data_IF_994568671765
#
_entry.id   IF_994568671765
#
_cell.length_a   1.000
_cell.length_b   1.000
_cell.length_c   1.000
_cell.angle_alpha   90.00
_cell.angle_beta   90.00
_cell.angle_gamma   90.00
#
_symmetry.space_group_name_H-M   'P 1'
#
loop_
_entity.id
_entity.type
_entity.pdbx_description
1 polymer ?
#
# COMPACT_ATOMS: atom_id res chain seq x y z
N UNK A 1 33.45 10.98 24.11
CA UNK A 1 32.44 9.31 25.26
C UNK A 1 30.95 9.76 24.05
N UNK A 2 31.02 8.57 23.82
CA UNK A 2 29.52 8.38 22.59
C UNK A 2 28.09 8.36 22.76
N UNK A 3 27.69 9.59 22.00
CA UNK A 3 26.16 9.69 22.36
C UNK A 3 26.13 9.82 20.39
N UNK A 4 25.69 8.60 19.83
CA UNK A 4 25.28 8.13 18.62
C UNK A 4 24.84 6.88 18.12
N UNK A 5 23.89 6.19 19.39
CA UNK A 5 23.10 5.16 19.37
C UNK A 5 21.64 5.25 19.31
N UNK A 6 21.09 6.61 19.46
CA UNK A 6 19.45 6.46 19.35
C UNK A 6 19.19 6.98 18.24
N UNK A 7 19.75 7.76 17.26
CA UNK A 7 19.21 8.51 16.13
C UNK A 7 18.95 7.14 14.70
N UNK A 8 19.87 6.16 14.95
CA UNK A 8 19.59 5.38 14.07
C UNK A 8 18.26 4.28 13.58
N UNK A 9 17.75 4.67 14.86
CA UNK A 9 15.88 3.92 15.03
C UNK A 9 14.89 4.01 14.54
N UNK A 10 14.87 5.83 14.05
CA UNK A 10 13.72 6.45 13.09
C UNK A 10 14.37 6.11 11.80
N UNK A 11 15.61 6.02 11.38
CA UNK A 11 16.02 6.67 9.86
C UNK A 11 16.42 5.08 9.31
N UNK A 12 16.51 3.93 10.01
CA UNK A 12 16.05 2.53 9.79
C UNK A 12 14.43 2.03 9.44
N UNK A 13 14.18 2.91 10.14
CA UNK A 13 12.34 2.51 10.39
C UNK A 13 11.52 3.50 9.43
N UNK A 14 12.51 4.38 8.49
CA UNK A 14 11.45 5.16 7.40
C UNK A 14 12.14 4.09 6.16
N UNK A 15 13.50 3.77 6.57
CA UNK A 15 14.04 3.20 4.91
C UNK A 15 12.93 1.90 5.25
N UNK A 16 12.59 1.06 6.43
CA UNK A 16 11.97 0.26 6.32
C UNK A 16 10.77 -0.17 6.34
N UNK A 17 10.07 1.46 6.08
CA UNK A 17 8.69 1.34 5.62
C UNK A 17 8.45 1.74 4.12
N UNK A 18 9.81 2.54 3.51
CA UNK A 18 10.10 2.58 2.59
C UNK A 18 9.87 1.56 1.42
N UNK A 19 10.44 0.34 1.89
CA UNK A 19 10.85 -1.22 1.09
C UNK A 19 9.67 -1.84 1.47
N UNK A 20 9.03 -1.56 2.54
CA UNK A 20 7.28 -2.08 2.84
C UNK A 20 6.63 -1.77 2.04
N UNK A 21 6.45 -0.07 1.63
CA UNK A 21 5.30 0.39 1.17
C UNK A 21 5.15 0.08 -0.74
N UNK A 22 7.06 -0.24 -1.11
CA UNK A 22 7.03 -0.22 -2.65
C UNK A 22 6.78 -2.23 -2.60
N UNK A 23 7.32 -2.85 -1.49
CA UNK A 23 6.77 -4.48 -1.95
C UNK A 23 4.89 -4.60 -1.63
N UNK A 24 4.31 -3.78 -0.77
CA UNK A 24 3.26 -4.09 -1.14
C UNK A 24 2.36 -3.34 -2.48
N UNK A 25 2.96 -2.52 -3.23
CA UNK A 25 2.35 -1.85 -3.88
C UNK A 25 2.68 -2.92 -5.49
N UNK A 26 4.09 -3.80 -5.42
CA UNK A 26 4.54 -5.06 -6.52
C UNK A 26 3.47 -5.91 -5.97
N UNK A 27 3.11 -6.56 -5.03
CA UNK A 27 1.84 -7.20 -4.62
C UNK A 27 0.86 -7.41 -4.79
N UNK A 28 0.46 -6.05 -4.78
CA UNK A 28 -0.87 -5.84 -5.20
C UNK A 28 -1.06 -5.77 -6.83
N UNK A 29 -0.12 -5.30 -7.14
CA UNK A 29 0.32 -5.38 -8.98
C UNK A 29 0.33 -6.49 -9.66
N UNK A 30 0.73 -7.91 -8.50
CA UNK A 30 0.55 -9.00 -8.82
C UNK A 30 -0.56 -10.11 -8.41
N UNK A 31 -1.41 -9.02 -8.01
CA UNK A 31 -2.57 -10.14 -7.19
C UNK A 31 -2.03 -10.84 -6.26
N UNK A 32 -0.79 -10.34 -5.71
CA UNK A 32 -1.07 -10.96 -3.76
C UNK A 32 -1.25 -10.50 -3.11
N UNK A 33 -3.10 -10.57 -2.73
CA UNK A 33 -3.42 -9.93 -1.83
C UNK A 33 -3.25 -10.46 -0.16
N UNK A 34 -2.63 -11.07 0.15
CA UNK A 34 -2.37 -11.99 1.84
C UNK A 34 -0.88 -11.38 1.85
N UNK A 35 0.08 -11.16 0.71
CA UNK A 35 1.33 -10.96 0.58
C UNK A 35 0.89 -9.49 0.70
N UNK A 36 0.53 -8.47 0.31
CA UNK A 36 0.17 -7.41 0.36
C UNK A 36 -0.36 -7.02 2.08
N UNK A 37 -1.41 -7.97 2.24
CA UNK A 37 -1.62 -7.45 3.81
C UNK A 37 -0.48 -7.56 4.53
N UNK A 38 0.09 -8.82 4.64
CA UNK A 38 1.27 -9.20 5.50
C UNK A 38 2.52 -7.81 5.34
N UNK A 39 2.16 -7.43 4.37
CA UNK A 39 3.37 -6.21 4.16
C UNK A 39 2.58 -4.71 4.92
N UNK A 40 1.38 -4.77 5.30
CA UNK A 40 0.47 -3.21 5.60
C UNK A 40 0.35 -3.73 7.05
N UNK A 41 0.18 -5.32 7.26
CA UNK A 41 0.49 -5.00 9.17
C UNK A 41 2.10 -5.25 9.69
N UNK A 42 2.87 -5.38 8.76
CA UNK A 42 4.32 -4.94 9.07
C UNK A 42 4.74 -3.03 8.94
N UNK A 43 3.86 -2.48 8.29
CA UNK A 43 4.21 -1.34 7.61
C UNK A 43 3.85 0.01 9.33
N UNK A 44 2.60 -1.23 9.72
CA UNK A 44 1.69 -0.27 10.48
C UNK A 44 2.08 -0.06 11.86
N UNK A 45 2.71 -0.53 12.65
CA UNK A 45 3.87 -0.21 14.17
C UNK A 45 4.68 0.68 13.66
N UNK A 46 5.60 0.37 12.33
CA UNK A 46 6.91 1.47 12.24
C UNK A 46 6.17 3.05 11.97
N UNK A 47 5.15 2.72 10.88
CA UNK A 47 4.43 4.11 10.59
C UNK A 47 3.89 4.74 11.68
N UNK A 48 3.69 4.10 13.25
CA UNK A 48 2.92 4.84 14.38
C UNK A 48 4.23 5.37 15.01
N UNK A 49 5.15 4.72 14.90
CA UNK A 49 6.39 4.75 15.84
C UNK A 49 7.36 6.27 14.99
N UNK A 50 6.92 6.49 14.03
CA UNK A 50 8.00 7.42 12.77
C UNK A 50 6.83 8.50 13.23
N UNK A 51 5.68 8.41 13.08
CA UNK A 51 5.24 9.45 13.41
C UNK A 51 4.90 10.17 15.16
N UNK A 52 4.90 9.22 16.05
CA UNK A 52 5.45 9.34 17.61
C UNK A 52 7.12 10.28 17.92
N UNK A 53 7.52 10.13 16.86
CA UNK A 53 9.26 10.33 16.88
C UNK A 53 9.46 11.71 16.28
N UNK A 54 8.08 12.15 15.63
CA UNK A 54 8.44 13.10 14.36
C UNK A 54 9.58 13.14 13.78
N UNK A 55 10.15 12.36 13.31
CA UNK A 55 11.71 12.44 12.50
C UNK A 55 11.45 12.70 11.26
N UNK A 56 10.12 12.28 10.60
CA UNK A 56 9.68 12.88 9.08
C UNK A 56 9.50 14.07 8.91
N UNK A 57 9.27 15.15 10.55
CA UNK A 57 8.99 16.57 10.42
C UNK A 57 9.93 17.15 10.42
N UNK A 58 11.20 16.85 10.54
CA UNK A 58 12.50 17.60 10.80
C UNK A 58 12.54 18.09 9.13
N UNK A 59 13.19 19.23 9.07
CA UNK A 59 12.81 19.88 7.38
C UNK A 59 14.15 18.96 6.66
N UNK A 60 15.54 18.39 7.49
CA UNK A 60 16.44 17.56 6.79
C UNK A 60 15.69 16.02 6.28
N UNK A 61 14.80 15.97 6.53
CA UNK A 61 14.05 14.57 5.99
C UNK A 61 12.48 14.97 4.98
N UNK A 62 12.90 16.04 4.78
CA UNK A 62 11.68 16.79 4.06
C UNK A 62 11.73 15.64 2.61
N UNK A 63 12.46 15.27 1.61
CA UNK A 63 12.71 14.34 0.74
C UNK A 63 12.20 13.02 0.93
N UNK A 64 12.83 12.07 2.16
CA UNK A 64 12.31 11.28 2.41
C UNK A 64 10.63 11.22 2.84
N UNK A 65 9.97 12.21 3.47
CA UNK A 65 8.58 12.46 3.92
C UNK A 65 8.02 12.51 2.25
N UNK A 66 8.47 13.03 1.50
CA UNK A 66 8.16 13.29 -0.04
C UNK A 66 7.88 12.11 -0.58
N UNK A 67 9.14 11.31 -0.90
CA UNK A 67 9.20 9.69 -1.15
C UNK A 67 7.63 8.60 -0.49
N UNK A 68 7.76 8.52 0.58
CA UNK A 68 6.74 7.99 1.21
C UNK A 68 5.65 8.26 1.24
N UNK A 69 5.40 9.45 0.75
CA UNK A 69 3.93 10.71 0.71
C UNK A 69 3.46 9.86 -1.24
N UNK A 70 4.46 9.39 -1.64
CA UNK A 70 4.09 9.69 -3.04
C UNK A 70 4.09 7.82 -3.12
N UNK A 71 4.64 6.88 -2.51
CA UNK A 71 3.66 5.63 -2.23
C UNK A 71 3.05 5.30 -1.62
N UNK A 72 2.46 6.11 -0.47
CA UNK A 72 1.43 5.80 0.07
C UNK A 72 0.10 6.53 -1.10
N UNK A 73 0.34 7.56 -2.17
CA UNK A 73 -0.30 8.14 -3.16
C UNK A 73 -1.09 7.03 -4.04
N UNK A 74 0.37 6.03 -4.64
CA UNK A 74 0.81 5.16 -5.19
C UNK A 74 -0.30 4.08 -5.11
N UNK A 75 -0.14 3.69 -3.67
CA UNK A 75 -0.67 2.62 -3.08
C UNK A 75 -1.93 2.77 -3.18
N UNK A 76 -2.78 3.87 -2.78
CA UNK A 76 -4.16 4.40 -3.00
C UNK A 76 -4.68 4.29 -4.86
N UNK A 77 -3.94 4.80 -5.61
CA UNK A 77 -4.43 4.66 -7.06
C UNK A 77 -4.58 2.73 -7.48
N UNK A 78 -3.65 2.03 -6.67
CA UNK A 78 -3.45 0.66 -7.56
C UNK A 78 -4.55 0.09 -6.76
N UNK A 79 -4.98 0.41 -5.21
CA UNK A 79 -5.98 -0.18 -4.80
C UNK A 79 -7.52 0.42 -5.23
N UNK A 80 -7.79 1.38 -5.90
CA UNK A 80 -8.65 1.67 -6.50
C UNK A 80 -8.61 1.68 -8.48
N UNK A 81 -7.86 1.16 -9.09
CA UNK A 81 -7.99 0.42 -10.07
C UNK A 81 -8.18 -1.11 -9.86
N UNK A 82 -7.66 -2.12 -8.87
CA UNK A 82 -8.19 -3.34 -8.51
C UNK A 82 -9.47 -3.05 -8.23
N UNK A 83 -10.41 -2.38 -7.60
CA UNK A 83 -11.32 -2.16 -7.41
C UNK A 83 -12.26 -2.11 -7.85
N UNK A 84 -12.16 -0.92 -9.16
CA UNK A 84 -12.55 -0.60 -10.87
C UNK A 84 -12.53 -2.19 -11.55
N UNK A 85 -11.83 -2.43 -11.63
CA UNK A 85 -11.54 -3.93 -12.53
C UNK A 85 -12.31 -4.99 -11.88
N UNK A 86 -12.70 -5.12 -10.42
CA UNK A 86 -13.21 -6.29 -10.27
C UNK A 86 -15.30 -5.93 -9.97
N UNK A 87 -14.98 -4.53 -10.08
CA UNK A 87 -16.57 -4.37 -10.46
C UNK A 87 -16.80 -4.47 -11.69
N UNK A 88 -15.82 -4.19 -12.77
CA UNK A 88 -16.29 -3.90 -14.27
C UNK A 88 -16.31 -6.01 -14.27
N UNK A 89 -15.70 -6.33 -14.27
CA UNK A 89 -15.89 -8.39 -14.59
C UNK A 89 -17.10 -8.63 -13.74
N UNK A 90 -17.44 -8.44 -12.37
CA UNK A 90 -18.89 -8.37 -11.68
C UNK A 90 -19.54 -8.49 -12.35
N UNK A 91 -20.29 -6.96 -13.25
CA UNK A 91 -21.15 -6.21 -14.26
C UNK A 91 -20.88 -7.25 -15.47
N UNK A 92 -19.97 -7.61 -15.93
CA UNK A 92 -19.54 -8.47 -17.15
C UNK A 92 -20.25 -10.04 -16.85
N UNK A 93 -20.22 -10.82 -15.86
CA UNK A 93 -21.06 -11.74 -15.46
C UNK A 93 -21.81 -11.72 -15.23
N UNK A 94 -22.61 -11.01 -14.58
CA UNK A 94 -24.06 -10.56 -14.24
C UNK A 94 -25.03 -10.75 -15.78
N UNK A 95 -24.04 -9.92 -16.98
CA UNK A 95 -24.44 -9.46 -17.74
C UNK A 95 -24.60 -10.92 -19.22
N UNK A 96 -23.94 -11.64 -18.40
CA UNK A 96 -23.68 -12.95 -19.12
C UNK A 96 -24.68 -14.16 -18.42
N UNK A 97 -25.05 -13.60 -17.33
CA UNK A 97 -26.26 -14.77 -16.71
C UNK A 97 -27.34 -14.41 -17.07
N UNK A 98 -27.69 -13.02 -17.42
CA UNK A 98 -29.45 -12.36 -18.57
C UNK A 98 -29.02 -13.15 -19.48
N UNK A 99 -28.27 -12.73 -20.11
CA UNK A 99 -28.17 -13.22 -21.48
C UNK A 99 -28.20 -14.73 -21.54
N UNK A 100 -28.19 -15.74 -20.66
CA UNK A 100 -28.14 -17.26 -20.45
C UNK A 100 -29.34 -17.66 -20.10
N UNK A 101 -30.38 -16.85 -19.48
CA UNK A 101 -31.73 -17.03 -18.90
C UNK A 101 -32.80 -16.53 -20.08
N UNK A 102 -32.20 -15.80 -20.66
CA UNK A 102 -33.15 -15.13 -21.90
C UNK A 102 -33.04 -16.31 -22.99
N UNK A 103 -31.78 -16.96 -23.09
CA UNK A 103 -32.07 -18.23 -23.83
C UNK A 103 -32.26 -19.32 -23.70
N UNK A 104 -32.86 -19.90 -21.94
CA UNK A 104 -33.67 -20.56 -21.11
C UNK A 104 -34.79 -20.69 -21.91
N UNK A 105 -35.53 -19.18 -21.70
CA UNK A 105 -37.01 -18.77 -22.17
C UNK A 105 -37.43 -18.98 -23.12
N UNK A 106 -36.91 -19.53 -24.61
CA UNK A 106 -37.35 -19.94 -25.63
C UNK A 106 -36.85 -21.45 -26.16
#
# INVERSE_FOLDING_TARGET
MTHTTTDRGPAMNAACLEDLLNRQIDRLRRYDLDAAMACAEQAEPIAAELMRSGFLDRPENAELKSRIQSLYRELMLVIASERQEVSDKLAQIRNGIKAFERYAEK
#
